data_IF_700917024738
#
_entry.id   IF_700917024738
#
_cell.length_a   1.000
_cell.length_b   1.000
_cell.length_c   1.000
_cell.angle_alpha   90.00
_cell.angle_beta   90.00
_cell.angle_gamma   90.00
#
_symmetry.space_group_name_H-M   'P 1'
#
loop_
_entity.id
_entity.type
_entity.pdbx_description
1 polymer ?
#
# COMPACT_ATOMS: atom_id res chain seq x y z
N UNK A 1 31.94 13.10 6.60
CA UNK A 1 31.47 11.55 6.32
C UNK A 1 31.71 11.43 4.94
N UNK A 2 31.35 12.43 4.00
CA UNK A 2 31.81 11.83 2.52
C UNK A 2 33.58 11.78 1.99
N UNK A 3 34.37 12.38 2.81
CA UNK A 3 35.94 12.13 2.57
C UNK A 3 35.83 10.49 3.26
N UNK A 4 35.56 9.92 4.37
CA UNK A 4 35.42 8.76 4.63
C UNK A 4 35.16 8.04 3.67
N UNK A 5 33.88 8.01 3.50
CA UNK A 5 33.26 7.18 2.00
C UNK A 5 33.92 7.25 1.38
N UNK A 6 34.63 7.95 0.69
CA UNK A 6 35.55 8.09 -0.75
C UNK A 6 36.90 7.49 -0.28
N UNK A 7 37.52 7.51 0.73
CA UNK A 7 39.08 6.38 1.09
C UNK A 7 38.32 5.23 1.29
N UNK A 8 37.29 4.94 1.73
CA UNK A 8 36.79 3.42 1.54
C UNK A 8 37.16 2.81 0.48
N UNK A 9 36.10 3.72 -0.21
CA UNK A 9 35.59 3.08 -2.36
C UNK A 9 36.80 2.95 -2.68
N UNK A 10 37.88 3.68 -2.46
CA UNK A 10 38.80 3.96 -3.12
C UNK A 10 40.05 3.02 -2.88
N UNK A 11 40.08 2.74 -1.50
CA UNK A 11 40.77 1.61 -0.81
C UNK A 11 40.65 0.37 -1.65
N UNK A 12 39.17 -0.11 -1.50
CA UNK A 12 38.43 -1.19 -2.14
C UNK A 12 38.38 -1.35 -3.38
N UNK A 13 38.41 -0.07 -4.17
CA UNK A 13 38.88 -0.64 -5.92
C UNK A 13 40.28 -1.11 -6.03
N UNK A 14 41.28 -0.54 -5.27
CA UNK A 14 42.66 -0.94 -5.27
C UNK A 14 42.60 -2.13 -5.05
N UNK A 15 42.08 -2.99 -4.22
CA UNK A 15 42.09 -4.20 -3.74
C UNK A 15 41.75 -4.87 -4.72
N UNK A 16 40.50 -4.39 -5.10
CA UNK A 16 39.71 -5.27 -6.63
C UNK A 16 40.77 -5.58 -7.56
N UNK A 17 41.60 -4.47 -7.85
CA UNK A 17 42.45 -4.09 -8.88
C UNK A 17 44.18 -5.24 -8.92
N UNK A 18 44.31 -5.52 -7.25
CA UNK A 18 45.35 -6.31 -6.92
C UNK A 18 45.14 -7.38 -7.40
N UNK A 19 43.47 -7.52 -7.10
CA UNK A 19 43.05 -9.37 -6.87
C UNK A 19 42.95 -9.66 -8.19
N UNK A 20 42.18 -8.70 -9.23
CA UNK A 20 42.65 -9.09 -10.70
C UNK A 20 43.66 -9.11 -11.35
N UNK A 21 45.02 -8.53 -10.89
CA UNK A 21 46.09 -8.12 -11.62
C UNK A 21 46.96 -9.43 -10.86
N UNK A 22 46.44 -9.69 -10.01
CA UNK A 22 47.58 -11.01 -9.00
C UNK A 22 48.77 -10.77 -8.68
N UNK A 23 48.84 -9.09 -8.33
CA UNK A 23 50.09 -8.59 -7.86
C UNK A 23 49.83 -7.33 -7.37
N UNK A 24 50.81 -6.89 -6.16
CA UNK A 24 50.92 -5.31 -5.59
C UNK A 24 51.21 -4.45 -6.54
N UNK A 25 50.78 -2.83 -6.28
CA UNK A 25 51.26 -1.92 -6.33
C UNK A 25 52.82 -2.31 -6.32
N UNK A 26 53.98 -1.68 -7.26
CA UNK A 26 55.17 -1.94 -7.45
C UNK A 26 55.96 -3.22 -7.30
N UNK A 27 55.10 -4.16 -7.39
CA UNK A 27 55.41 -5.76 -7.16
C UNK A 27 56.64 -5.72 -8.68
N UNK A 28 57.41 -6.58 -8.55
CA UNK A 28 58.35 -6.88 -9.63
C UNK A 28 57.60 -7.90 -10.35
N UNK A 29 56.89 -8.99 -9.22
CA UNK A 29 56.30 -10.36 -10.17
C UNK A 29 55.19 -9.92 -11.23
N UNK A 30 54.91 -8.51 -11.36
CA UNK A 30 53.40 -7.47 -12.28
C UNK A 30 54.94 -7.83 -13.80
N UNK A 31 56.10 -7.71 -13.57
CA UNK A 31 56.98 -7.10 -14.84
C UNK A 31 56.16 -8.03 -15.82
N UNK A 32 56.19 -8.27 -17.11
CA UNK A 32 55.68 -8.91 -18.27
C UNK A 32 54.54 -9.89 -17.89
N UNK A 33 53.52 -9.94 -16.64
CA UNK A 33 52.51 -10.36 -16.71
C UNK A 33 51.33 -10.09 -17.80
N UNK A 34 51.43 -9.01 -19.02
CA UNK A 34 50.68 -9.37 -19.76
C UNK A 34 49.72 -8.18 -19.46
N UNK A 35 49.34 -8.33 -18.20
CA UNK A 35 48.38 -6.84 -18.19
C UNK A 35 49.02 -5.83 -16.81
N UNK A 36 48.88 -4.41 -16.74
CA UNK A 36 49.59 -3.52 -15.67
C UNK A 36 48.27 -2.57 -15.30
N UNK A 37 48.94 -1.77 -13.96
CA UNK A 37 47.87 -0.79 -13.78
C UNK A 37 48.25 0.63 -14.80
N UNK A 38 47.01 1.08 -15.41
CA UNK A 38 46.98 2.13 -16.05
C UNK A 38 46.16 3.55 -15.41
N UNK A 39 46.47 3.55 -15.05
CA UNK A 39 46.43 5.15 -14.24
C UNK A 39 44.71 4.94 -13.74
N UNK A 40 44.10 6.04 -13.71
CA UNK A 40 42.91 6.35 -12.86
C UNK A 40 42.18 6.96 -13.82
N UNK A 41 40.53 7.04 -13.19
CA UNK A 41 39.40 7.81 -13.88
C UNK A 41 38.81 8.44 -13.31
N UNK A 42 38.69 9.77 -13.27
CA UNK A 42 37.59 10.45 -12.22
C UNK A 42 36.28 9.98 -12.79
N UNK A 43 35.07 10.28 -11.63
CA UNK A 43 33.86 9.71 -11.53
C UNK A 43 33.56 10.36 -9.89
N UNK A 44 32.36 11.36 -10.62
CA UNK A 44 31.46 11.30 -9.74
C UNK A 44 30.46 10.72 -9.37
N UNK A 45 30.60 10.31 -8.24
CA UNK A 45 29.42 9.40 -7.43
C UNK A 45 28.32 9.61 -6.41
N UNK A 46 27.37 9.99 -6.86
CA UNK A 46 26.42 9.96 -6.02
C UNK A 46 25.95 8.97 -4.54
N UNK A 47 26.31 9.38 -3.51
CA UNK A 47 26.29 8.82 -2.45
C UNK A 47 24.89 9.14 -1.05
N UNK A 48 24.69 8.42 0.00
CA UNK A 48 23.87 8.23 0.96
C UNK A 48 24.42 9.76 1.32
N UNK A 49 25.55 10.25 1.65
CA UNK A 49 26.39 11.18 2.22
C UNK A 49 26.53 12.03 1.51
N UNK A 50 26.40 12.42 0.66
CA UNK A 50 26.61 13.12 -0.85
C UNK A 50 27.46 13.03 -1.78
N UNK A 51 27.98 14.01 -2.63
CA UNK A 51 27.87 13.51 -4.04
C UNK A 51 30.28 13.87 -3.82
N UNK A 52 30.45 12.66 -3.62
CA UNK A 52 32.15 12.37 -3.87
C UNK A 52 32.88 11.99 -5.20
N UNK A 53 34.02 12.62 -5.47
CA UNK A 53 34.90 12.68 -6.49
C UNK A 53 35.69 11.10 -6.06
N UNK A 54 35.47 10.57 -6.65
CA UNK A 54 35.74 8.96 -6.81
C UNK A 54 37.22 9.13 -7.85
N UNK A 55 38.23 8.66 -7.71
CA UNK A 55 39.01 8.15 -8.67
C UNK A 55 39.47 6.16 -8.83
N UNK A 56 38.44 5.84 -10.22
CA UNK A 56 38.73 4.69 -10.18
C UNK A 56 40.27 4.05 -10.92
N UNK A 57 40.71 2.83 -10.80
CA UNK A 57 41.90 2.85 -11.31
C UNK A 57 41.56 1.76 -12.57
N UNK A 58 42.41 1.88 -13.44
CA UNK A 58 42.32 0.89 -14.55
C UNK A 58 43.94 0.09 -14.81
N UNK A 59 43.26 -0.98 -15.58
CA UNK A 59 44.21 -1.59 -15.88
C UNK A 59 44.43 -1.44 -17.44
N UNK A 60 45.68 -1.93 -18.04
CA UNK A 60 45.98 -1.64 -19.62
C UNK A 60 45.29 -2.41 -20.38
N UNK A 61 44.63 -3.14 -20.01
CA UNK A 61 43.94 -4.55 -21.38
C UNK A 61 42.54 -3.67 -21.12
N UNK A 62 42.07 -3.27 -20.09
CA UNK A 62 40.59 -2.60 -20.36
C UNK A 62 39.37 -3.44 -19.40
N UNK A 63 40.18 -4.71 -19.08
CA UNK A 63 39.75 -5.92 -18.49
C UNK A 63 39.23 -5.96 -17.37
N UNK A 64 39.34 -4.75 -16.30
CA UNK A 64 39.42 -4.92 -15.24
C UNK A 64 37.38 -4.00 -15.07
N UNK A 65 36.70 -4.82 -14.17
CA UNK A 65 35.62 -4.72 -13.97
C UNK A 65 35.19 -4.68 -12.54
N UNK A 66 35.37 -3.15 -12.25
CA UNK A 66 35.12 -3.26 -10.60
C UNK A 66 33.57 -3.31 -10.05
N UNK A 67 33.61 -4.39 -9.11
CA UNK A 67 32.27 -4.94 -8.52
C UNK A 67 31.85 -3.45 -7.39
N UNK A 68 32.61 -3.08 -6.58
CA UNK A 68 31.93 -2.00 -5.55
C UNK A 68 31.23 -0.94 -6.28
N UNK A 69 31.55 -0.55 -7.23
CA UNK A 69 31.23 0.47 -8.35
C UNK A 69 31.84 0.26 -9.70
N UNK A 70 30.72 -0.32 -10.18
CA UNK A 70 30.34 -0.71 -11.75
C UNK A 70 30.77 0.34 -12.34
N UNK A 71 31.54 -0.06 -13.69
CA UNK A 71 31.35 0.80 -14.99
C UNK A 71 30.33 1.85 -15.45
N UNK A 72 29.71 2.74 -15.58
CA UNK A 72 28.61 3.18 -15.81
C UNK A 72 27.77 3.81 -15.05
N UNK A 73 28.16 3.25 -13.57
CA UNK A 73 27.48 3.54 -12.29
C UNK A 73 27.93 5.12 -11.39
N UNK A 74 26.52 5.98 -11.77
CA UNK A 74 26.70 7.09 -10.90
C UNK A 74 26.42 7.62 -9.41
N UNK A 75 25.61 6.39 -8.98
CA UNK A 75 25.05 6.44 -8.15
C UNK A 75 25.24 5.06 -6.71
N UNK A 76 25.77 5.17 -6.00
CA UNK A 76 25.66 3.95 -4.92
C UNK A 76 24.02 3.41 -4.42
N UNK A 77 23.70 2.20 -4.35
CA UNK A 77 22.07 1.86 -4.63
C UNK A 77 21.74 2.34 -3.51
N UNK A 78 22.11 2.97 -2.09
CA UNK A 78 21.39 3.45 -0.91
C UNK A 78 20.71 4.53 -1.81
N UNK A 79 21.29 5.82 -2.37
CA UNK A 79 20.99 6.59 -2.36
C UNK A 79 19.25 6.80 -3.57
N UNK A 80 19.12 5.61 -4.07
CA UNK A 80 17.88 5.35 -4.69
C UNK A 80 16.80 4.68 -3.86
N UNK A 81 17.07 3.83 -3.24
CA UNK A 81 16.09 3.74 -1.95
C UNK A 81 15.73 4.63 -1.20
N UNK A 82 16.90 5.80 -0.85
CA UNK A 82 16.30 6.33 0.13
C UNK A 82 15.13 7.36 -0.42
N UNK A 83 15.67 8.25 -2.16
CA UNK A 83 14.47 8.42 -2.97
C UNK A 83 13.19 7.81 -3.02
N UNK A 84 13.45 6.51 -3.14
CA UNK A 84 12.39 6.28 -3.21
C UNK A 84 11.07 5.95 -1.78
N UNK A 85 11.95 5.49 -0.91
CA UNK A 85 11.37 5.98 0.60
C UNK A 85 10.77 7.33 0.83
N UNK A 86 11.32 8.08 0.53
CA UNK A 86 10.84 9.69 0.57
C UNK A 86 10.24 9.67 -0.09
N UNK A 87 9.65 9.36 -1.18
CA UNK A 87 8.69 9.40 -2.50
C UNK A 87 7.38 8.32 -1.81
N UNK A 88 8.07 7.06 -0.78
CA UNK A 88 6.52 6.54 -0.85
C UNK A 88 5.86 7.57 0.68
N UNK A 89 6.72 8.10 1.33
CA UNK A 89 6.54 9.06 2.42
C UNK A 89 5.22 9.95 2.11
N UNK A 90 5.64 10.32 0.72
CA UNK A 90 4.51 11.49 0.05
C UNK A 90 5.37 12.69 -0.12
N UNK A 91 6.20 12.64 -0.32
CA UNK A 91 7.42 14.18 -1.06
C UNK A 91 6.70 13.89 -2.05
N UNK A 92 7.03 15.12 -2.69
CA UNK A 92 6.61 15.58 -4.15
C UNK A 92 8.19 15.67 -4.59
N UNK A 93 8.83 15.53 -6.03
CA UNK A 93 9.54 15.39 -6.53
C UNK A 93 10.87 16.64 -6.32
N UNK A 94 10.36 17.66 -6.04
CA UNK A 94 10.50 19.08 -5.85
C UNK A 94 10.98 19.35 -4.09
N UNK A 95 10.48 18.46 -3.74
CA UNK A 95 10.58 18.21 -2.11
C UNK A 95 11.88 17.36 -1.84
N UNK A 96 11.94 16.26 -2.47
CA UNK A 96 13.16 15.66 -2.80
C UNK A 96 14.03 16.22 -2.96
N UNK A 97 14.50 17.17 -4.13
CA UNK A 97 15.44 17.93 -4.55
C UNK A 97 15.72 18.49 -3.62
N UNK A 98 14.84 19.65 -3.12
CA UNK A 98 15.25 20.63 -1.81
C UNK A 98 16.13 19.53 -0.54
N UNK A 99 14.88 18.38 -0.33
CA UNK A 99 16.24 17.84 0.83
C UNK A 99 17.05 17.32 0.55
N UNK A 100 17.49 16.46 -0.36
CA UNK A 100 18.87 16.01 -0.82
C UNK A 100 19.92 17.03 -0.92
N UNK A 101 19.82 18.31 -1.68
CA UNK A 101 20.39 19.22 -1.60
C UNK A 101 21.08 19.73 0.02
N UNK A 102 19.94 19.98 1.06
CA UNK A 102 20.29 20.45 2.12
C UNK A 102 21.02 19.74 2.95
N UNK A 103 20.37 18.33 2.73
CA UNK A 103 20.85 17.46 3.79
C UNK A 103 22.42 16.52 3.27
N UNK A 104 22.15 16.18 1.74
CA UNK A 104 23.53 15.32 1.24
C UNK A 104 24.62 16.77 0.34
N UNK A 105 24.14 17.88 0.16
CA UNK A 105 24.91 18.65 -0.64
C UNK A 105 24.10 17.82 -2.23
N UNK A 106 23.60 16.64 -2.43
CA UNK A 106 23.26 16.90 -3.96
C UNK A 106 22.14 17.12 -4.44
N UNK A 107 22.72 17.93 -6.00
CA UNK A 107 21.80 18.04 -6.52
C UNK A 107 21.15 17.73 -8.02
N UNK A 108 20.01 16.99 -7.58
CA UNK A 108 19.67 15.76 -8.83
C UNK A 108 18.45 16.51 -9.60
N UNK A 109 18.31 16.71 -11.15
CA UNK A 109 17.55 16.81 -11.85
C UNK A 109 15.78 16.39 -11.36
N UNK A 110 14.90 16.71 -11.80
CA UNK A 110 13.76 16.15 -11.44
C UNK A 110 13.38 15.37 -12.06
N UNK A 111 13.75 15.28 -13.67
CA UNK A 111 13.98 13.86 -14.55
C UNK A 111 14.43 12.48 -13.94
N UNK A 112 15.70 13.13 -13.24
CA UNK A 112 16.25 11.85 -12.46
C UNK A 112 16.01 11.30 -11.49
N UNK A 113 14.89 12.24 -10.49
CA UNK A 113 14.54 12.00 -9.25
C UNK A 113 12.98 10.76 -9.84
N UNK A 114 12.40 11.27 -11.15
CA UNK A 114 11.47 10.73 -11.79
C UNK A 114 11.99 9.36 -12.11
N UNK A 115 12.66 8.91 -13.49
CA UNK A 115 13.35 7.74 -13.57
C UNK A 115 13.52 7.00 -12.49
N UNK A 116 14.32 7.21 -11.24
CA UNK A 116 14.28 6.27 -9.98
C UNK A 116 13.18 5.93 -9.69
N UNK A 117 12.36 6.77 -9.20
CA UNK A 117 10.85 6.53 -9.04
C UNK A 117 9.97 5.60 -10.18
N UNK A 118 10.03 5.85 -11.47
CA UNK A 118 9.67 4.54 -12.30
C UNK A 118 10.30 3.79 -12.69
N UNK A 119 11.59 3.35 -11.89
CA UNK A 119 11.84 1.70 -11.92
C UNK A 119 11.04 1.01 -11.52
N UNK A 120 10.38 1.34 -10.81
CA UNK A 120 9.25 0.65 -9.82
C UNK A 120 8.13 0.06 -10.71
N UNK A 121 7.90 0.65 -11.51
CA UNK A 121 6.69 0.62 -12.32
C UNK A 121 6.34 -1.14 -12.90
N UNK A 122 7.35 -1.62 -13.63
CA UNK A 122 7.02 -3.01 -14.39
C UNK A 122 6.72 -3.47 -12.45
N UNK A 123 7.42 -3.74 -11.43
CA UNK A 123 6.78 -4.40 -10.54
C UNK A 123 5.68 -4.38 -10.20
N UNK A 124 4.91 -3.23 -9.84
CA UNK A 124 3.68 -2.86 -9.93
C UNK A 124 2.59 -3.28 -10.97
N UNK A 125 3.19 -3.30 -12.19
CA UNK A 125 2.04 -4.14 -13.19
C UNK A 125 1.90 -5.37 -13.14
N UNK A 126 4.02 -6.27 -12.32
CA UNK A 126 3.58 -7.94 -11.91
C UNK A 126 2.27 -7.89 -10.83
N UNK A 127 2.81 -7.19 -9.89
CA UNK A 127 1.76 -6.90 -8.59
C UNK A 127 0.38 -6.95 -9.05
N UNK A 128 -0.12 -6.08 -9.89
CA UNK A 128 -1.61 -6.02 -10.15
C UNK A 128 -1.74 -7.66 -10.87
N UNK A 129 -1.24 -7.91 -11.83
CA UNK A 129 -1.46 -9.05 -12.22
C UNK A 129 -1.33 -10.52 -12.26
N UNK A 130 -0.99 -10.08 -10.73
CA UNK A 130 -0.41 -11.73 -9.67
C UNK A 130 -1.65 -12.47 -9.50
N UNK A 131 -1.37 -13.87 -9.38
CA UNK A 131 -2.24 -14.77 -9.16
C UNK A 131 -2.45 -14.35 -7.93
N UNK A 132 -3.68 -14.72 -7.27
CA UNK A 132 -4.29 -14.40 -5.70
C UNK A 132 -5.18 -15.94 -5.05
N UNK A 133 -5.43 -15.78 -3.85
CA UNK A 133 -5.76 -16.82 -3.05
C UNK A 133 -7.34 -17.14 -4.05
N UNK A 134 -7.68 -18.41 -3.51
CA UNK A 134 -8.70 -18.62 -4.31
C UNK A 134 -9.66 -17.87 -3.57
N UNK A 135 -9.25 -18.47 -1.89
CA UNK A 135 -11.02 -17.83 -1.24
C UNK A 135 -10.27 -16.48 -0.60
N UNK A 136 -11.34 -15.80 -0.59
CA UNK A 136 -11.25 -14.73 0.75
C UNK A 136 -12.25 -14.57 1.40
N UNK A 137 -12.37 -15.01 2.59
CA UNK A 137 -13.55 -14.95 3.74
C UNK A 137 -14.23 -13.33 3.86
N UNK A 138 -13.15 -12.25 3.66
CA UNK A 138 -13.82 -11.00 3.45
C UNK A 138 -13.44 -10.01 2.52
N UNK A 139 -14.05 -9.29 1.69
CA UNK A 139 -13.54 -8.55 1.21
C UNK A 139 -13.85 -7.32 0.99
N UNK A 140 -13.09 -6.41 0.95
CA UNK A 140 -13.78 -5.06 1.59
C UNK A 140 -12.97 -4.10 0.30
N UNK A 141 -13.83 -3.47 -0.58
CA UNK A 141 -13.91 -2.51 -1.39
C UNK A 141 -14.02 -1.12 -1.19
N UNK A 142 -12.82 -0.11 -1.05
CA UNK A 142 -12.67 1.29 -0.61
C UNK A 142 -12.61 2.12 -1.98
N UNK A 143 -12.59 3.37 -1.73
CA UNK A 143 -12.01 4.47 -2.73
C UNK A 143 -11.60 5.40 -2.12
N UNK A 144 -10.24 6.14 -2.49
CA UNK A 144 -9.86 7.44 -2.19
C UNK A 144 -9.94 8.61 -3.31
N UNK A 145 -10.33 9.37 -2.88
CA UNK A 145 -10.53 10.83 -3.53
C UNK A 145 -9.31 10.96 -4.04
N UNK A 146 -8.36 11.41 -5.20
CA UNK A 146 -7.40 11.20 -6.13
C UNK A 146 -7.40 12.90 -6.90
N UNK A 147 -6.70 13.36 -7.07
CA UNK A 147 -6.60 14.93 -8.02
C UNK A 147 -5.65 14.61 -8.72
N UNK A 148 -6.36 14.27 -10.22
CA UNK A 148 -5.29 13.92 -11.54
C UNK A 148 -5.88 14.74 -12.06
N UNK A 149 -4.53 15.13 -13.29
CA UNK A 149 -4.40 15.87 -14.22
C UNK A 149 -5.19 14.85 -15.67
N UNK A 150 -5.54 15.67 -15.85
CA UNK A 150 -6.78 14.58 -17.40
C UNK A 150 -6.80 15.89 -18.48
N UNK A 151 -5.58 15.61 -19.33
CA UNK A 151 -5.41 17.00 -20.24
C UNK A 151 -4.55 18.15 -20.12
N UNK A 152 -5.87 19.24 -20.02
CA UNK A 152 -5.47 20.59 -19.08
C UNK A 152 -6.11 20.96 -18.25
N UNK A 153 -7.07 20.21 -17.63
CA UNK A 153 -7.79 20.10 -16.58
C UNK A 153 -6.97 19.22 -15.50
N UNK A 154 -7.18 19.83 -14.22
CA UNK A 154 -7.20 18.74 -12.74
C UNK A 154 -8.81 18.29 -12.21
N UNK A 155 -9.11 16.82 -12.45
CA UNK A 155 -10.40 16.52 -11.97
C UNK A 155 -10.06 15.41 -11.06
N UNK A 156 -11.14 15.59 -9.82
CA UNK A 156 -11.08 14.65 -9.12
C UNK A 156 -11.04 13.29 -9.51
N UNK A 157 -10.49 12.02 -9.46
CA UNK A 157 -10.83 10.58 -9.38
C UNK A 157 -10.76 10.29 -8.42
N UNK A 158 -11.52 8.91 -8.29
CA UNK A 158 -11.65 7.30 -7.40
C UNK A 158 -10.73 6.83 -7.70
N UNK A 159 -9.81 6.47 -6.24
CA UNK A 159 -8.33 5.38 -6.75
C UNK A 159 -8.96 4.36 -5.57
N UNK A 160 -9.93 3.48 -6.11
CA UNK A 160 -10.47 2.21 -5.68
C UNK A 160 -8.94 0.95 -5.08
N UNK A 161 -9.56 0.66 -4.39
CA UNK A 161 -8.55 -0.52 -3.38
C UNK A 161 -9.35 -1.67 -3.07
N UNK A 162 -8.89 -2.54 -3.19
CA UNK A 162 -9.26 -3.72 -3.35
C UNK A 162 -8.91 -4.48 -1.59
N UNK A 163 -9.27 -4.68 -1.03
CA UNK A 163 -8.51 -5.72 0.21
C UNK A 163 -9.37 -6.93 0.53
N UNK A 164 -8.45 -8.50 1.06
CA UNK A 164 -9.20 -9.53 1.05
C UNK A 164 -8.45 -10.17 2.53
N UNK A 165 -9.11 -10.48 2.80
CA UNK A 165 -8.88 -10.91 4.17
C UNK A 165 -8.40 -12.66 4.06
N UNK A 166 -7.28 -13.29 4.16
CA UNK A 166 -7.04 -15.22 3.86
C UNK A 166 -7.59 -15.42 4.87
N UNK A 167 -7.57 -16.83 4.80
CA UNK A 167 -7.90 -17.97 6.02
C UNK A 167 -7.04 -17.98 7.20
N UNK A 168 -6.12 -17.56 6.81
CA UNK A 168 -5.11 -17.00 8.33
C UNK A 168 -5.68 -16.13 8.95
N UNK A 169 -6.35 -14.89 8.70
CA UNK A 169 -6.84 -13.33 8.89
C UNK A 169 -6.19 -12.27 8.55
N UNK A 170 -4.97 -12.97 7.58
CA UNK A 170 -4.35 -11.64 7.01
C UNK A 170 -4.68 -11.18 5.97
N UNK A 171 -4.55 -9.68 5.81
CA UNK A 171 -4.98 -8.79 5.10
C UNK A 171 -4.44 -8.61 3.97
N UNK A 172 -4.70 -8.67 2.34
CA UNK A 172 -4.39 -8.38 1.46
C UNK A 172 -4.28 -7.67 0.41
N UNK A 173 -3.87 -6.30 0.08
CA UNK A 173 -4.41 -5.20 -0.86
C UNK A 173 -4.34 -6.50 -2.17
N UNK A 174 -4.98 -6.56 -3.12
CA UNK A 174 -5.36 -7.37 -4.10
C UNK A 174 -5.28 -6.27 -5.61
N UNK A 175 -5.68 -5.53 -5.27
CA UNK A 175 -5.58 -4.17 -6.53
C UNK A 175 -6.16 -2.70 -6.05
N UNK A 176 -5.41 -1.63 -7.06
CA UNK A 176 -5.25 -0.54 -6.89
C UNK A 176 -5.95 0.02 -8.71
N UNK A 177 -7.25 0.52 -8.84
CA UNK A 177 -7.47 1.12 -9.60
C UNK A 177 -8.04 2.60 -9.95
N UNK A 178 -7.64 2.90 -10.53
CA UNK A 178 -7.98 4.91 -10.95
C UNK A 178 -9.02 4.91 -11.69
N UNK A 179 -10.33 6.07 -11.71
CA UNK A 179 -11.19 5.69 -12.58
C UNK A 179 -11.81 6.92 -12.46
N UNK A 180 -12.20 7.84 -13.21
CA UNK A 180 -13.31 8.87 -12.90
C UNK A 180 -14.53 9.05 -12.79
N UNK A 181 -15.68 7.87 -13.01
CA UNK A 181 -16.55 7.30 -13.01
C UNK A 181 -16.95 6.02 -12.05
N UNK A 182 -17.97 5.82 -11.15
CA UNK A 182 -17.95 4.60 -10.41
C UNK A 182 -19.03 4.20 -10.95
N UNK A 183 -19.19 3.18 -12.27
CA UNK A 183 -20.63 2.97 -12.58
C UNK A 183 -20.45 0.84 -12.19
N UNK A 184 -21.58 0.47 -12.47
CA UNK A 184 -21.80 -1.08 -12.75
C UNK A 184 -20.58 -1.28 -13.29
N UNK A 185 -20.36 -0.78 -14.83
CA UNK A 185 -19.56 -1.48 -15.49
C UNK A 185 -17.99 -1.19 -15.47
N UNK A 186 -17.61 -0.73 -14.73
CA UNK A 186 -15.99 -0.46 -14.09
C UNK A 186 -15.99 -1.43 -12.81
N UNK A 187 -17.65 -1.95 -12.15
CA UNK A 187 -16.64 -2.61 -10.88
C UNK A 187 -16.76 -4.02 -11.40
N UNK A 188 -17.73 -4.25 -12.46
CA UNK A 188 -17.86 -5.66 -13.20
C UNK A 188 -16.61 -5.93 -13.32
N UNK A 189 -15.94 -4.90 -14.18
CA UNK A 189 -14.46 -5.14 -15.09
C UNK A 189 -13.29 -5.64 -13.88
N UNK A 190 -12.98 -4.73 -12.44
CA UNK A 190 -12.45 -5.31 -11.15
C UNK A 190 -12.70 -6.38 -10.43
N UNK A 191 -14.03 -6.62 -10.99
CA UNK A 191 -14.79 -8.37 -9.84
C UNK A 191 -14.25 -9.51 -11.39
N UNK A 192 -14.33 -9.13 -12.73
CA UNK A 192 -13.73 -10.25 -13.65
C UNK A 192 -12.34 -10.23 -13.41
N UNK A 193 -11.54 -9.04 -13.24
CA UNK A 193 -10.57 -9.20 -12.98
C UNK A 193 -9.51 -10.42 -12.06
N UNK A 194 -10.39 -9.95 -10.63
CA UNK A 194 -9.72 -10.69 -9.45
C UNK A 194 -10.07 -12.20 -9.47
N UNK A 195 -11.53 -12.04 -10.15
CA UNK A 195 -11.51 -13.81 -10.41
C UNK A 195 -10.66 -14.23 -11.47
N UNK A 196 -10.35 -13.98 -13.02
CA UNK A 196 -9.27 -14.17 -13.58
C UNK A 196 -7.80 -14.33 -12.85
N UNK A 197 -7.64 -13.81 -11.94
CA UNK A 197 -6.41 -13.64 -10.86
C UNK A 197 -6.22 -14.54 -9.75
N UNK A 198 -7.52 -15.63 -10.21
CA UNK A 198 -7.82 -17.06 -9.20
C UNK A 198 -8.84 -16.84 -7.93
N UNK A 199 -9.36 -15.66 -7.76
CA UNK A 199 -10.71 -15.42 -7.05
C UNK A 199 -11.74 -16.54 -7.11
N UNK A 200 -11.75 -17.97 -6.94
CA UNK A 200 -13.30 -18.51 -7.34
C UNK A 200 -14.41 -18.23 -6.29
N UNK A 201 -14.03 -17.64 -5.12
CA UNK A 201 -14.91 -17.52 -3.94
C UNK A 201 -14.84 -16.64 -2.93
N UNK A 202 -15.78 -15.71 -2.17
CA UNK A 202 -16.20 -14.29 -1.03
C UNK A 202 -17.01 -15.01 -0.49
N UNK A 203 -16.86 -15.10 1.16
CA UNK A 203 -17.93 -14.63 1.48
C UNK A 203 -18.80 -13.98 1.92
N UNK A 204 -18.08 -13.09 1.99
CA UNK A 204 -18.51 -11.69 2.54
C UNK A 204 -18.07 -10.46 1.77
N UNK A 205 -18.29 -9.52 1.18
CA UNK A 205 -18.26 -8.89 0.48
C UNK A 205 -18.69 -7.11 1.23
N UNK A 206 -17.45 -6.50 1.68
CA UNK A 206 -18.11 -4.82 2.43
C UNK A 206 -17.50 -3.67 1.49
N UNK A 207 -18.54 -3.50 1.36
CA UNK A 207 -18.44 -2.21 0.18
C UNK A 207 -19.08 -0.74 0.77
N UNK A 208 -18.82 0.39 0.17
CA UNK A 208 -19.30 1.53 0.34
C UNK A 208 -20.48 2.15 0.07
N UNK A 209 -22.11 1.54 0.11
CA UNK A 209 -22.98 1.99 -0.15
C UNK A 209 -23.20 2.50 -2.17
N UNK A 210 -22.48 1.85 -2.96
CA UNK A 210 -22.52 2.70 -4.02
C UNK A 210 -23.13 1.73 -4.96
N UNK A 211 -24.09 2.36 -6.09
CA UNK A 211 -25.42 1.69 -6.96
C UNK A 211 -24.66 1.23 -7.96
N UNK A 212 -25.20 -0.26 -8.05
CA UNK A 212 -24.31 -0.68 -8.85
C UNK A 212 -23.43 -1.90 -8.71
N UNK A 213 -22.99 -1.55 -7.52
CA UNK A 213 -22.02 -2.28 -6.63
C UNK A 213 -22.54 -3.74 -6.36
N UNK A 214 -23.48 -4.00 -5.61
CA UNK A 214 -24.09 -5.43 -5.43
C UNK A 214 -24.26 -6.50 -6.52
N UNK A 215 -24.74 -5.59 -7.21
CA UNK A 215 -25.41 -6.74 -8.86
C UNK A 215 -24.44 -7.20 -9.26
N UNK A 216 -22.88 -6.43 -9.47
CA UNK A 216 -22.01 -6.57 -9.56
C UNK A 216 -20.96 -8.00 -8.97
N UNK A 217 -21.35 -7.97 -7.64
CA UNK A 217 -21.03 -9.05 -7.03
C UNK A 217 -21.62 -10.27 -6.80
N UNK A 218 -22.59 -10.37 -7.03
CA UNK A 218 -23.92 -11.31 -6.96
C UNK A 218 -23.60 -11.91 -8.33
N UNK A 219 -23.15 -11.09 -9.41
CA UNK A 219 -22.71 -11.73 -11.04
C UNK A 219 -21.50 -12.21 -10.81
N UNK A 220 -20.80 -11.99 -10.54
CA UNK A 220 -19.53 -12.42 -9.89
C UNK A 220 -19.39 -13.38 -9.20
N UNK A 221 -19.75 -13.76 -7.52
CA UNK A 221 -19.84 -14.89 -6.71
C UNK A 221 -21.54 -14.72 -6.07
N UNK A 222 -22.48 -15.91 -6.73
CA UNK A 222 -23.62 -15.67 -6.21
C UNK A 222 -24.31 -15.69 -4.77
N UNK A 223 -23.28 -16.56 -4.47
CA UNK A 223 -23.00 -17.05 -3.02
C UNK A 223 -22.76 -15.96 -1.71
N UNK A 224 -21.96 -14.42 -2.17
CA UNK A 224 -21.44 -13.75 -1.06
C UNK A 224 -22.40 -12.52 -0.67
N UNK A 225 -22.56 -12.51 0.71
CA UNK A 225 -23.56 -11.37 0.97
C UNK A 225 -22.59 -10.60 1.31
N UNK A 226 -23.63 -9.58 0.55
CA UNK A 226 -23.20 -7.74 0.14
C UNK A 226 -23.38 -7.30 1.67
N UNK A 227 -22.54 -7.01 1.85
CA UNK A 227 -23.01 -6.07 3.57
C UNK A 227 -21.96 -4.62 3.20
N UNK A 228 -22.80 -3.62 3.77
CA UNK A 228 -22.56 -1.78 3.90
C UNK A 228 -22.19 -1.78 4.70
N UNK A 229 -20.87 -1.36 4.61
CA UNK A 229 -20.06 -0.47 5.52
C UNK A 229 -20.60 0.29 6.83
N UNK A 230 -20.44 -0.05 8.05
CA UNK A 230 -21.41 -0.01 8.99
C UNK A 230 -20.17 2.10 9.29
N UNK A 231 -19.12 1.74 9.15
CA UNK A 231 -18.54 2.95 9.36
C UNK A 231 -18.88 3.96 8.47
N UNK A 232 -18.42 3.38 7.09
CA UNK A 232 -19.28 4.75 6.02
C UNK A 232 -20.74 5.45 5.67
N UNK A 233 -21.46 4.07 6.92
CA UNK A 233 -22.79 4.36 6.66
C UNK A 233 -22.94 5.82 7.85
N UNK A 234 -22.37 5.20 9.00
CA UNK A 234 -22.20 6.31 10.14
C UNK A 234 -21.53 7.84 9.96
N UNK A 235 -20.49 7.19 9.08
CA UNK A 235 -19.56 8.53 8.24
C UNK A 235 -20.80 9.87 7.51
N UNK A 236 -21.81 8.94 6.83
CA UNK A 236 -22.46 9.37 5.82
C UNK A 236 -23.85 10.07 6.86
N UNK A 237 -24.56 9.52 8.18
CA UNK A 237 -24.81 10.05 8.48
C UNK A 237 -24.41 11.42 9.04
N UNK A 238 -22.92 11.74 9.86
CA UNK A 238 -22.63 12.51 10.13
C UNK A 238 -22.06 13.77 9.37
N UNK A 239 -22.79 13.78 8.08
CA UNK A 239 -22.30 15.05 7.25
C UNK A 239 -23.68 16.13 7.51
N UNK A 240 -24.77 15.95 8.23
CA UNK A 240 -25.83 16.44 8.50
C UNK A 240 -25.48 16.99 9.63
N UNK A 241 -25.11 16.55 10.53
CA UNK A 241 -24.50 16.33 12.17
C UNK A 241 -23.36 17.83 12.35
N UNK A 242 -23.92 18.95 12.81
CA UNK A 242 -23.15 19.67 13.57
C UNK A 242 -21.82 19.27 14.35
N UNK A 243 -20.67 20.08 14.19
CA UNK A 243 -19.62 19.69 14.95
C UNK A 243 -19.90 19.13 16.32
N UNK A 244 -20.28 20.35 16.67
CA UNK A 244 -20.05 19.91 18.53
C UNK A 244 -21.28 18.48 18.86
N UNK A 245 -22.41 18.43 17.79
CA UNK A 245 -22.96 17.46 18.74
C UNK A 245 -22.57 15.96 17.74
N UNK A 246 -21.81 15.56 16.65
CA UNK A 246 -21.00 14.63 16.11
C UNK A 246 -20.99 13.65 17.05
N UNK A 247 -20.35 13.83 18.17
CA UNK A 247 -19.42 12.55 19.16
C UNK A 247 -21.13 12.23 19.79
N UNK A 248 -22.10 12.92 20.26
CA UNK A 248 -23.00 12.78 20.73
C UNK A 248 -24.26 12.03 19.95
N UNK A 249 -24.35 12.32 18.80
CA UNK A 249 -25.42 11.37 17.69
C UNK A 249 -24.57 10.12 17.69
N UNK A 250 -23.21 10.23 17.22
CA UNK A 250 -22.59 8.57 16.75
C UNK A 250 -22.92 7.51 17.93
N UNK A 251 -22.58 8.09 19.46
CA UNK A 251 -23.10 7.53 20.40
C UNK A 251 -24.80 6.92 20.59
N UNK A 252 -25.34 7.76 19.93
CA UNK A 252 -27.19 7.63 20.30
C UNK A 252 -27.44 6.39 18.99
N UNK A 253 -26.41 6.48 18.22
CA UNK A 253 -26.44 5.41 16.96
C UNK A 253 -26.19 4.22 16.86
N UNK A 254 -25.32 4.26 17.55
CA UNK A 254 -24.63 2.86 18.71
C UNK A 254 -25.86 1.39 18.50
N UNK A 255 -26.62 1.69 19.78
CA UNK A 255 -27.58 0.66 20.05
C UNK A 255 -27.82 -0.19 18.90
N UNK A 256 -27.99 0.74 17.49
CA UNK A 256 -28.78 0.19 16.41
C UNK A 256 -27.56 -0.60 15.64
N UNK A 257 -26.49 -0.52 15.47
CA UNK A 257 -25.36 -1.52 15.38
C UNK A 257 -24.92 -2.36 16.07
N UNK A 258 -25.02 -1.97 17.15
CA UNK A 258 -24.65 -3.55 18.21
C UNK A 258 -25.77 -4.22 18.79
N UNK A 259 -26.57 -4.43 17.82
CA UNK A 259 -28.15 -4.84 18.47
C UNK A 259 -28.00 -6.55 18.04
N UNK A 260 -28.90 -7.40 18.99
CA UNK A 260 -28.56 -8.41 19.05
C UNK A 260 -29.49 -9.08 17.96
N UNK A 261 -30.04 -8.59 17.42
CA UNK A 261 -31.32 -9.16 16.48
C UNK A 261 -31.49 -7.56 15.13
N UNK A 262 -32.30 -8.31 13.87
CA UNK A 262 -32.48 -7.50 13.32
C UNK A 262 -33.81 -6.54 13.60
N UNK A 263 -34.73 -7.14 14.35
CA UNK A 263 -35.63 -6.30 15.03
C UNK A 263 -35.37 -5.46 16.08
N UNK A 264 -34.82 -5.73 17.20
CA UNK A 264 -34.12 -4.96 18.25
C UNK A 264 -33.21 -3.84 17.64
N UNK A 265 -32.78 -3.67 16.23
CA UNK A 265 -32.21 -3.02 15.23
C UNK A 265 -32.99 -2.13 14.70
N UNK A 266 -34.26 -2.17 14.49
CA UNK A 266 -35.42 -1.42 14.00
C UNK A 266 -35.57 -0.73 14.87
N UNK A 267 -36.28 -1.64 16.14
CA UNK A 267 -36.76 -0.87 17.55
C UNK A 267 -36.02 0.46 17.73
N UNK A 268 -34.36 0.33 17.91
CA UNK A 268 -33.30 1.49 18.29
C UNK A 268 -33.51 2.00 17.38
N UNK A 269 -33.60 1.94 15.72
CA UNK A 269 -33.37 3.08 14.61
C UNK A 269 -34.97 4.07 14.72
N UNK A 270 -36.09 3.40 15.30
CA UNK A 270 -37.54 4.63 15.39
C UNK A 270 -37.28 4.94 16.88
N UNK A 271 -36.62 4.21 17.60
CA UNK A 271 -36.01 5.19 19.43
C UNK A 271 -35.11 6.67 18.82
N UNK A 272 -34.39 5.88 18.01
CA UNK A 272 -33.48 7.19 17.48
C UNK A 272 -34.30 8.64 16.86
N UNK A 273 -34.82 8.08 15.93
CA UNK A 273 -35.96 8.63 15.21
C UNK A 273 -36.77 9.43 16.05
N UNK A 274 -37.40 9.28 16.76
CA UNK A 274 -37.98 9.71 17.95
C UNK A 274 -36.93 10.37 18.81
N UNK A 275 -35.95 10.35 19.15
CA UNK A 275 -35.25 10.93 20.07
C UNK A 275 -35.10 12.57 19.52
N UNK A 276 -34.54 13.61 20.45
CA UNK A 276 -34.08 14.83 19.95
C UNK A 276 -32.73 14.50 19.18
N UNK A 277 -32.23 13.76 18.92
CA UNK A 277 -31.32 13.71 18.10
C UNK A 277 -31.91 13.60 16.44
N UNK A 278 -32.83 12.38 16.35
CA UNK A 278 -33.69 11.88 14.85
C UNK A 278 -34.33 13.04 14.83
N UNK A 279 -35.59 14.06 15.79
CA UNK A 279 -36.31 14.95 15.40
C UNK A 279 -35.04 16.52 14.85
N UNK A 280 -34.11 16.55 15.44
CA UNK A 280 -32.98 17.91 15.05
C UNK A 280 -32.45 17.09 14.06
N UNK A 281 -32.24 15.75 13.40
CA UNK A 281 -31.35 15.05 12.33
C UNK A 281 -32.25 14.60 11.62
N UNK A 282 -33.50 14.73 10.97
CA UNK A 282 -34.18 13.91 10.03
C UNK A 282 -33.13 13.13 9.25
N UNK A 283 -32.01 13.89 8.30
CA UNK A 283 -31.34 13.48 6.79
C UNK A 283 -30.67 12.10 7.96
N UNK A 284 -30.36 12.69 9.24
CA UNK A 284 -29.77 11.13 9.34
C UNK A 284 -29.93 10.04 9.36
N UNK A 285 -31.99 10.34 9.86
CA UNK A 285 -32.85 9.15 10.07
C UNK A 285 -32.75 8.03 8.80
N UNK A 286 -32.71 9.33 7.83
CA UNK A 286 -33.29 8.62 6.14
C UNK A 286 -31.93 8.27 5.86
N UNK A 287 -30.75 8.31 6.22
CA UNK A 287 -29.42 7.69 5.72
C UNK A 287 -30.03 6.22 5.92
N UNK A 288 -30.15 5.52 7.24
CA UNK A 288 -30.32 4.54 7.76
C UNK A 288 -31.52 3.86 7.32
N UNK A 289 -32.40 4.17 7.30
CA UNK A 289 -33.47 3.76 6.30
C UNK A 289 -33.22 3.73 4.93
N UNK A 290 -33.03 4.35 4.47
CA UNK A 290 -32.34 4.24 2.99
C UNK A 290 -31.45 2.63 2.46
N UNK A 291 -30.68 2.87 3.99
CA UNK A 291 -29.38 1.74 3.81
C UNK A 291 -29.97 0.45 4.38
N UNK A 292 -31.11 0.26 4.82
CA UNK A 292 -31.60 -0.58 6.03
C UNK A 292 -31.31 -2.08 5.09
N UNK A 293 -31.85 -2.76 4.50
CA UNK A 293 -31.94 -3.89 3.30
C UNK A 293 -30.36 -3.89 3.07
N UNK A 294 -29.40 -3.19 3.14
CA UNK A 294 -28.18 -3.72 2.77
C UNK A 294 -27.36 -3.45 4.02
N UNK A 295 -27.65 -2.70 5.39
CA UNK A 295 -27.07 -3.10 6.34
C UNK A 295 -27.74 -4.47 7.38
N UNK A 296 -28.53 -4.83 7.52
CA UNK A 296 -28.98 -6.06 8.29
C UNK A 296 -28.39 -7.36 8.20
N UNK A 297 -27.64 -7.79 6.94
CA UNK A 297 -27.07 -8.91 6.78
C UNK A 297 -25.88 -9.21 7.72
N UNK A 298 -25.46 -7.94 8.51
CA UNK A 298 -24.22 -7.79 9.41
C UNK A 298 -24.96 -8.48 10.72
N UNK A 299 -26.26 -8.18 11.02
CA UNK A 299 -27.04 -8.48 12.31
C UNK A 299 -27.35 -9.98 12.46
N UNK A 300 -26.76 -10.94 11.12
CA UNK A 300 -27.29 -12.24 11.19
C UNK A 300 -26.05 -12.52 11.84
N UNK A 301 -24.87 -12.31 11.42
CA UNK A 301 -23.45 -12.55 11.74
C UNK A 301 -23.42 -13.23 13.22
N UNK A 302 -22.66 -14.12 13.86
CA UNK A 302 -22.42 -14.01 15.12
C UNK A 302 -21.45 -13.20 15.50
N UNK A 303 -21.48 -12.45 17.12
CA UNK A 303 -20.62 -11.54 17.32
C UNK A 303 -18.91 -11.38 17.16
N UNK A 304 -18.45 -12.62 16.93
CA UNK A 304 -17.10 -12.28 16.51
C UNK A 304 -16.83 -11.76 14.90
N UNK A 305 -17.82 -12.24 14.33
CA UNK A 305 -17.54 -12.04 12.65
C UNK A 305 -18.32 -10.48 12.75
N UNK A 306 -18.99 -10.11 13.40
CA UNK A 306 -19.94 -8.59 13.59
C UNK A 306 -18.43 -7.48 13.77
N UNK A 307 -17.93 -8.08 15.11
CA UNK A 307 -16.71 -7.08 15.24
C UNK A 307 -15.70 -7.03 14.72
N UNK A 308 -15.72 -7.50 13.50
CA UNK A 308 -14.13 -7.91 12.25
C UNK A 308 -14.98 -6.79 11.36
N UNK A 309 -16.73 -7.12 11.14
CA UNK A 309 -16.73 -6.38 10.14
C UNK A 309 -16.59 -4.82 10.12
N UNK A 310 -17.76 -4.61 11.40
CA UNK A 310 -17.48 -3.02 11.72
C UNK A 310 -16.60 -2.31 12.34
N UNK A 311 -15.72 -3.24 13.26
CA UNK A 311 -14.16 -2.21 13.78
C UNK A 311 -12.85 -2.69 12.52
N UNK A 312 -13.44 -1.71 11.37
CA UNK A 312 -13.17 -1.91 10.22
C UNK A 312 -11.46 -0.67 10.14
N UNK A 313 -10.84 -0.74 11.43
CA UNK A 313 -9.35 -0.27 12.03
C UNK A 313 -8.83 -0.54 11.04
N UNK A 314 -8.61 -1.52 10.10
CA UNK A 314 -7.65 -1.98 9.16
C UNK A 314 -7.51 -1.32 7.85
N UNK A 315 -8.87 -1.76 6.86
CA UNK A 315 -8.74 -0.57 6.03
C UNK A 315 -8.81 0.77 6.29
N UNK A 316 -9.57 0.90 7.24
CA UNK A 316 -9.57 2.78 7.39
C UNK A 316 -7.90 3.57 8.12
N UNK A 317 -7.38 2.31 8.90
CA UNK A 317 -5.78 2.98 8.96
C UNK A 317 -5.02 2.90 7.92
N UNK A 318 -5.47 1.88 7.19
CA UNK A 318 -4.70 1.86 5.83
C UNK A 318 -4.98 3.26 5.18
N UNK A 319 -6.27 3.36 4.60
CA UNK A 319 -7.04 4.53 3.97
C UNK A 319 -6.78 6.00 5.04
N UNK A 320 -6.36 5.88 6.09
CA UNK A 320 -6.15 7.45 6.83
C UNK A 320 -4.68 7.81 6.53
N UNK A 321 -3.67 6.61 6.21
CA UNK A 321 -2.71 6.83 5.97
C UNK A 321 -2.53 7.30 4.70
N UNK A 322 -3.01 6.23 3.54
CA UNK A 322 -3.16 6.98 2.41
C UNK A 322 -3.87 7.86 2.20
N UNK A 323 -4.27 8.42 2.85
CA UNK A 323 -4.81 10.31 2.76
C UNK A 323 -4.29 11.28 3.40
N UNK A 324 -3.23 10.73 4.18
CA UNK A 324 -2.32 11.43 5.02
C UNK A 324 -1.26 11.88 3.68
N UNK A 325 -1.03 11.07 2.63
CA UNK A 325 0.72 11.01 1.57
C UNK A 325 -0.37 11.79 0.89
N UNK A 326 -1.76 11.16 0.27
CA UNK A 326 -1.88 12.27 -0.71
C UNK A 326 -2.22 13.86 -0.23
N UNK A 327 -2.75 14.14 0.54
CA UNK A 327 -3.02 15.09 0.47
C UNK A 327 -1.99 16.34 0.71
N UNK A 328 -0.45 15.45 0.90
CA UNK A 328 0.98 16.44 0.58
C UNK A 328 1.05 16.64 -1.13
N UNK A 329 0.02 16.02 -1.73
CA UNK A 329 0.65 16.36 -2.96
C UNK A 329 -0.62 17.37 -3.85
N UNK A 330 -0.56 18.56 -4.95
CA UNK A 330 -1.42 18.87 -5.22
C UNK A 330 -2.66 18.15 -6.25
N UNK A 331 -1.58 17.19 -6.86
CA UNK A 331 -2.01 16.21 -8.47
C UNK A 331 -1.28 15.69 -8.59
N UNK A 332 -1.51 14.95 -9.19
CA UNK A 332 -1.01 13.65 -10.08
C UNK A 332 -0.74 13.85 -11.14
N UNK A 333 0.20 13.60 -12.13
CA UNK A 333 0.31 14.04 -13.36
C UNK A 333 -0.27 12.81 -13.91
N UNK A 334 -0.87 12.20 -14.02
CA UNK A 334 -1.80 10.86 -14.74
C UNK A 334 -1.84 9.62 -13.61
N UNK A 335 -2.41 8.62 -13.93
CA UNK A 335 -3.40 7.46 -13.44
C UNK A 335 -2.27 6.54 -12.69
N UNK A 336 -1.63 6.29 -13.41
CA UNK A 336 0.03 5.62 -13.36
C UNK A 336 0.91 6.09 -12.12
N UNK A 337 0.73 7.72 -11.76
CA UNK A 337 1.47 8.08 -11.04
C UNK A 337 0.92 7.71 -9.47
N UNK A 338 -0.35 7.87 -9.48
CA UNK A 338 -1.31 7.62 -8.48
C UNK A 338 -1.21 6.19 -8.02
N UNK A 339 -1.25 4.72 -8.79
CA UNK A 339 -0.86 3.65 -8.48
C UNK A 339 0.01 3.19 -7.88
N UNK A 340 1.28 3.60 -8.78
CA UNK A 340 2.78 4.33 -8.10
C UNK A 340 2.98 4.10 -6.81
N UNK A 341 2.10 5.82 -6.65
CA UNK A 341 2.51 6.36 -5.24
C UNK A 341 1.42 5.44 -4.25
N UNK A 342 0.44 5.10 -4.31
CA UNK A 342 -0.40 4.08 -3.71
C UNK A 342 0.40 2.99 -3.10
N UNK A 343 0.81 2.11 -4.03
CA UNK A 343 1.51 0.62 -4.00
C UNK A 343 2.92 1.12 -2.99
N UNK A 344 3.78 1.67 -3.37
CA UNK A 344 5.04 2.09 -2.54
C UNK A 344 4.78 2.59 -1.37
N UNK A 345 3.64 3.49 -0.99
CA UNK A 345 3.06 3.22 0.49
C UNK A 345 2.33 2.34 0.91
N UNK A 346 1.72 1.71 0.49
CA UNK A 346 1.13 0.74 1.12
C UNK A 346 2.54 -0.38 1.55
N UNK A 347 3.16 -0.52 0.49
CA UNK A 347 4.51 -1.08 0.94
C UNK A 347 5.49 -1.00 1.82
N UNK A 348 5.53 0.31 1.88
CA UNK A 348 6.06 1.32 3.09
C UNK A 348 5.50 1.40 4.80
N UNK A 349 4.09 1.21 4.55
CA UNK A 349 3.39 0.67 6.03
C UNK A 349 3.44 -1.06 5.92
N UNK A 350 3.81 -1.52 5.10
CA UNK A 350 3.96 -2.79 5.73
C UNK A 350 5.36 -3.45 6.39
N UNK A 351 5.97 -2.97 5.62
CA UNK A 351 7.53 -2.88 5.93
C UNK A 351 7.76 -2.71 7.40
N UNK A 352 7.30 -1.28 7.54
CA UNK A 352 7.21 -0.79 9.47
C UNK A 352 6.49 -1.19 10.06
N UNK A 353 5.32 -1.85 10.07
CA UNK A 353 4.22 -2.85 11.01
C UNK A 353 5.19 -4.11 10.63
N UNK A 354 5.78 -4.54 9.81
CA UNK A 354 6.62 -6.05 9.99
C UNK A 354 8.10 -6.02 10.59
N UNK A 355 8.44 -5.03 10.26
CA UNK A 355 9.70 -4.37 11.84
C UNK A 355 9.15 -4.31 12.98
N UNK A 356 8.45 -3.65 13.10
CA UNK A 356 7.62 -3.35 14.75
C UNK A 356 7.42 -4.85 15.07
N UNK A 357 6.82 -5.83 14.31
CA UNK A 357 6.77 -7.01 14.82
C UNK A 357 7.56 -8.07 15.35
N UNK A 358 8.47 -7.63 14.22
CA UNK A 358 9.85 -8.78 14.40
C UNK A 358 10.25 -7.90 16.16
N UNK A 359 10.52 -6.58 16.50
CA UNK A 359 11.26 -6.01 17.51
C UNK A 359 9.99 -6.35 18.42
N UNK A 360 8.74 -6.59 18.40
CA UNK A 360 8.44 -6.71 19.75
C UNK A 360 7.95 -8.54 19.89
N UNK A 361 8.37 -9.11 18.83
CA UNK A 361 8.97 -10.89 19.10
C UNK A 361 10.00 -11.12 19.48
N UNK A 362 10.88 -10.30 19.65
CA UNK A 362 12.64 -10.12 19.90
C UNK A 362 13.41 -10.87 18.68
N UNK A 363 13.24 -10.86 17.83
CA UNK A 363 13.59 -11.13 16.41
C UNK A 363 14.82 -10.28 16.25
N UNK A 364 15.64 -10.45 15.54
CA UNK A 364 16.49 -9.36 14.49
C UNK A 364 16.07 -8.66 13.25
N UNK A 365 16.19 -7.63 13.74
CA UNK A 365 15.14 -6.39 12.41
C UNK A 365 16.88 -6.04 11.46
N UNK A 366 17.20 -7.39 11.05
CA UNK A 366 18.70 -6.19 10.19
C UNK A 366 18.88 -6.92 9.27
N UNK A 367 17.47 -7.67 8.28
CA UNK A 367 18.12 -7.59 7.19
C UNK A 367 16.59 -6.79 5.77
N UNK A 368 17.16 -6.60 4.81
CA UNK A 368 16.01 -6.01 4.18
C UNK A 368 15.23 -7.23 2.86
N UNK A 369 14.01 -8.01 3.51
CA UNK A 369 13.84 -8.97 2.66
C UNK A 369 13.83 -8.90 1.61
N UNK A 370 14.54 -8.99 0.43
CA UNK A 370 14.52 -9.72 -0.55
C UNK A 370 12.78 -9.33 -0.95
N UNK A 371 12.32 -9.00 -2.43
CA UNK A 371 11.12 -8.06 -2.47
C UNK A 371 10.31 -9.96 -2.24
N UNK A 372 9.11 -10.24 -1.42
CA UNK A 372 8.87 -11.11 -1.21
C UNK A 372 8.07 -12.00 -2.37
N UNK A 373 7.94 -12.62 -3.15
CA UNK A 373 6.41 -12.91 -4.00
C UNK A 373 4.78 -12.91 -3.64
N UNK A 374 5.08 -12.61 -2.29
CA UNK A 374 3.62 -12.08 -1.21
C UNK A 374 4.08 -10.93 -0.76
N UNK A 375 3.62 -9.70 -1.73
CA UNK A 375 3.58 -8.52 -1.57
C UNK A 375 2.53 -8.06 -0.99
N UNK A 376 2.80 -7.07 0.71
CA UNK A 376 1.68 -7.02 1.41
C UNK A 376 0.63 -8.05 2.03
N UNK A 377 1.81 -8.73 3.26
CA UNK A 377 0.69 -9.09 4.02
C UNK A 377 0.53 -7.98 5.66
N UNK A 378 -1.01 -7.79 4.65
CA UNK A 378 -1.73 -6.76 6.10
C UNK A 378 -1.21 -7.20 7.52
N UNK A 379 -1.44 -6.69 8.03
CA UNK A 379 -2.15 -6.84 9.90
C UNK A 379 -3.48 -7.52 10.00
N UNK A 380 -2.30 -8.75 10.67
CA UNK A 380 -3.81 -9.81 11.19
C UNK A 380 -4.82 -9.10 11.88
N UNK A 381 -6.12 -9.70 11.71
CA UNK A 381 -6.96 -9.27 11.75
C UNK A 381 -7.41 -9.43 13.42
N UNK A 382 -7.36 -9.12 14.22
CA UNK A 382 -7.78 -9.12 15.74
C UNK A 382 -8.73 -10.17 15.98
N UNK A 383 -8.97 -11.28 16.90
CA UNK A 383 -9.52 -12.18 17.18
C UNK A 383 -10.22 -12.78 15.84
N UNK A 384 -9.39 -13.16 14.91
CA UNK A 384 -9.30 -14.08 13.74
C UNK A 384 -9.42 -15.39 13.93
N UNK A 385 -9.15 -16.04 14.39
CA UNK A 385 -9.68 -17.60 15.22
C UNK A 385 -11.06 -17.88 15.36
N UNK A 386 -11.96 -17.25 16.45
CA UNK A 386 -13.17 -17.08 16.72
C UNK A 386 -13.83 -16.47 15.72
N UNK A 387 -13.59 -15.47 14.91
CA UNK A 387 -14.07 -15.51 13.20
C UNK A 387 -14.74 -16.33 12.76
N UNK A 388 -13.49 -16.59 12.04
CA UNK A 388 -13.23 -18.31 10.99
C UNK A 388 -14.02 -19.00 11.56
N UNK A 389 -13.75 -19.60 12.42
CA UNK A 389 -14.98 -20.76 13.33
C UNK A 389 -16.25 -20.01 13.34
N UNK A 390 -16.86 -18.98 13.30
CA UNK A 390 -17.97 -18.82 13.67
C UNK A 390 -18.47 -18.27 12.16
N UNK A 391 -17.38 -18.14 10.72
CA UNK A 391 -17.94 -18.03 9.19
C UNK A 391 -17.80 -19.89 9.23
N UNK A 392 -16.79 -20.16 9.32
CA UNK A 392 -17.15 -21.77 9.01
C UNK A 392 -18.94 -22.71 8.98
N UNK A 393 -19.39 -22.43 10.30
CA UNK A 393 -20.84 -22.39 10.98
C UNK A 393 -21.70 -21.60 10.04
N UNK A 394 -20.98 -21.00 10.10
CA UNK A 394 -22.26 -19.74 8.75
C UNK A 394 -22.05 -20.03 7.56
N UNK A 395 -20.83 -20.86 6.89
CA UNK A 395 -21.08 -20.79 5.52
C UNK A 395 -20.43 -21.89 5.78
N UNK A 396 -21.30 -23.47 5.68
CA UNK A 396 -21.03 -24.35 5.92
C UNK A 396 -20.70 -25.03 4.09
N UNK A 397 -19.38 -26.39 4.59
CA UNK A 397 -18.51 -26.15 3.33
C UNK A 397 -18.11 -25.57 2.22
N UNK A 398 -17.63 -24.36 2.57
CA UNK A 398 -17.02 -23.19 1.89
C UNK A 398 -15.87 -22.88 1.89
N UNK A 399 -15.60 -22.87 3.25
CA UNK A 399 -14.13 -23.40 3.76
C UNK A 399 -13.07 -24.40 4.17
N UNK A 400 -14.16 -25.12 3.97
CA UNK A 400 -13.69 -27.28 4.30
C UNK A 400 -12.49 -27.25 3.54
N UNK A 401 -12.63 -27.15 1.90
CA UNK A 401 -11.33 -27.21 1.03
C UNK A 401 -9.84 -26.43 1.44
N UNK A 402 -9.73 -25.57 2.53
CA UNK A 402 -9.02 -24.39 2.55
C UNK A 402 -8.73 -24.85 4.00
N UNK A 403 -8.99 -25.99 4.45
CA UNK A 403 -8.49 -26.00 6.50
C UNK A 403 -7.56 -26.79 6.21
#
# INVERSE_FOLDING_TARGET
>A
MPELVKRVLEAGLQAELTDHLGYEKHDRVGYGSGNSRNGVTPKRLGTEVGDIDLVTPRDRNGSFEPRLVPKGERRLGGLSDMIISLYAGGMTIRDIQAHLERTLGTELSHETISNITDAVVEEVKDWQSRPLEPIYPILYLDALVVKVRDGHTVRNKAAHLAVGVDCDGVKHVLGIWVETSEGAKFWAAVLAELRNRGVSDVLIACVDGLTGFPEAIEATWPHTVVQTCVVHLIRASMRFVSHDDRKKVAAALKPIYTAPTVDVAAQELDLFADSTWGQKYPATVRVWRDAWERFIPFLEFPPPVRKILYTTNSIESLNYQLRKIIKNRGHFPNDDAVVKLLWLAIRDIEDKRARQRAKEAGQPTGQPRKAPSRLVEGGLVQGWKAAYGALSLAFPGRLDPWI
#
